data_IF_717482059768
#
_entry.id   IF_717482059768
#
_cell.length_a   1.000
_cell.length_b   1.000
_cell.length_c   1.000
_cell.angle_alpha   90.00
_cell.angle_beta   90.00
_cell.angle_gamma   90.00
#
_symmetry.space_group_name_H-M   'P 1'
#
loop_
_entity.id
_entity.type
_entity.pdbx_description
1 polymer ?
#
# COMPACT_ATOMS: atom_id res chain seq x y z
N UNK A 1 -4.47 -3.40 -15.90
CA UNK A 1 -3.99 -3.86 -15.23
C UNK A 1 -5.50 -4.89 -13.88
N UNK A 2 -5.18 -5.66 -12.90
CA UNK A 2 -5.97 -6.73 -12.51
C UNK A 2 -6.86 -5.65 -11.08
N UNK A 3 -8.07 -5.78 -11.41
CA UNK A 3 -8.70 -5.46 -9.50
C UNK A 3 -9.95 -6.76 -9.32
N UNK A 4 -8.99 -6.92 -7.85
CA UNK A 4 -9.84 -8.20 -7.29
C UNK A 4 -10.39 -7.78 -5.39
N UNK A 5 -11.17 -8.79 -5.25
CA UNK A 5 -11.82 -8.53 -3.68
C UNK A 5 -11.47 -9.45 -3.14
N UNK A 6 -10.70 -9.64 -1.76
CA UNK A 6 -10.88 -11.06 -1.17
C UNK A 6 -11.34 -10.90 0.18
N UNK A 7 -11.26 -12.57 0.54
CA UNK A 7 -11.70 -12.17 1.95
C UNK A 7 -10.27 -13.44 2.61
N UNK A 8 -9.63 -12.87 3.93
CA UNK A 8 -8.98 -13.89 4.42
C UNK A 8 -9.77 -15.22 5.61
N UNK A 9 -9.67 -16.26 5.20
CA UNK A 9 -10.60 -17.04 6.11
C UNK A 9 -9.77 -17.29 7.39
N UNK A 10 -9.46 -16.19 8.20
CA UNK A 10 -9.43 -15.63 9.68
C UNK A 10 -10.39 -15.19 11.09
N UNK A 11 -10.69 -15.79 11.19
CA UNK A 11 -11.50 -15.10 12.77
C UNK A 11 -10.41 -13.88 13.39
N UNK A 12 -9.09 -13.79 12.89
CA UNK A 12 -8.45 -12.89 13.68
C UNK A 12 -7.68 -12.01 12.97
N UNK A 13 -7.09 -10.90 12.59
CA UNK A 13 -5.80 -10.47 12.10
C UNK A 13 -4.77 -10.94 11.88
N UNK A 14 -3.89 -11.74 10.75
CA UNK A 14 -2.59 -12.27 10.93
C UNK A 14 -1.86 -11.21 10.77
N UNK A 15 -0.48 -11.80 11.25
CA UNK A 15 1.00 -11.21 10.82
C UNK A 15 1.30 -10.19 9.56
N UNK A 16 1.06 -9.02 8.97
CA UNK A 16 1.27 -8.79 8.01
C UNK A 16 2.22 -8.89 7.36
N UNK A 17 3.26 -9.51 7.49
CA UNK A 17 4.53 -10.42 7.08
C UNK A 17 4.00 -12.17 6.53
N UNK A 18 2.71 -12.63 7.51
CA UNK A 18 2.33 -13.69 6.83
C UNK A 18 1.24 -13.32 5.36
N UNK A 19 0.47 -12.24 6.01
CA UNK A 19 0.04 -11.64 5.10
C UNK A 19 0.43 -11.29 3.84
N UNK A 20 1.20 -11.00 3.68
CA UNK A 20 2.08 -10.52 2.12
C UNK A 20 2.40 -12.26 1.54
N UNK A 21 2.91 -13.16 2.42
CA UNK A 21 3.12 -14.44 1.76
C UNK A 21 1.51 -15.13 1.63
N UNK A 22 0.52 -15.13 1.95
CA UNK A 22 -1.05 -15.86 1.65
C UNK A 22 -1.00 -15.08 -0.02
N UNK A 23 -1.32 -13.91 0.17
CA UNK A 23 -1.35 -12.83 -1.29
C UNK A 23 -0.43 -13.57 -2.37
N UNK A 24 0.89 -13.48 -2.00
CA UNK A 24 1.99 -13.96 -3.25
C UNK A 24 1.24 -15.53 -3.76
N UNK A 25 0.75 -16.30 -2.73
CA UNK A 25 0.67 -17.38 -3.50
C UNK A 25 -0.44 -17.44 -4.54
N UNK A 26 -1.18 -16.10 -4.97
CA UNK A 26 -2.12 -16.03 -5.85
C UNK A 26 -1.65 -15.88 -7.16
N UNK A 27 -0.23 -15.87 -7.36
CA UNK A 27 0.38 -15.97 -8.27
C UNK A 27 1.47 -16.89 -8.28
N UNK A 28 1.20 -17.94 -8.74
CA UNK A 28 2.41 -19.60 -8.64
C UNK A 28 3.45 -19.08 -9.53
N UNK A 29 2.92 -18.87 -11.31
CA UNK A 29 3.97 -18.67 -11.97
C UNK A 29 5.24 -17.70 -11.28
N UNK A 30 5.14 -16.63 -10.66
CA UNK A 30 6.12 -15.36 -10.12
C UNK A 30 5.99 -15.47 -8.43
N UNK A 31 6.63 -17.16 -8.23
CA UNK A 31 7.16 -17.18 -7.22
C UNK A 31 8.62 -16.19 -6.77
N UNK A 32 9.24 -16.22 -7.23
CA UNK A 32 10.51 -15.59 -7.58
C UNK A 32 10.66 -14.12 -8.16
N UNK A 33 10.05 -13.55 -8.81
CA UNK A 33 9.93 -12.60 -9.33
C UNK A 33 9.37 -11.24 -8.57
N UNK A 34 10.03 -9.92 -9.15
CA UNK A 34 9.72 -8.83 -8.54
C UNK A 34 8.01 -8.97 -7.81
N UNK A 35 7.74 -8.08 -6.79
CA UNK A 35 6.09 -8.18 -6.58
C UNK A 35 5.72 -7.08 -7.37
N UNK A 36 4.33 -8.48 -8.31
CA UNK A 36 3.34 -7.81 -9.24
C UNK A 36 2.24 -6.94 -8.51
N UNK A 37 2.16 -6.59 -7.38
CA UNK A 37 0.96 -6.34 -6.78
C UNK A 37 0.95 -5.45 -5.60
N UNK A 38 -0.40 -4.80 -5.42
CA UNK A 38 -0.20 -3.95 -4.42
C UNK A 38 -1.76 -4.47 -3.54
N UNK A 39 -2.07 -4.14 -2.36
CA UNK A 39 -3.36 -4.52 -1.77
C UNK A 39 -3.56 -3.54 -0.39
N UNK A 40 -4.79 -3.17 -0.48
CA UNK A 40 -4.86 -2.75 0.80
C UNK A 40 -6.25 -3.88 1.65
N UNK A 41 -6.01 -3.43 3.00
CA UNK A 41 -7.21 -3.78 3.94
C UNK A 41 -8.24 -2.81 4.20
N UNK A 42 -9.11 -3.10 3.85
CA UNK A 42 -10.70 -2.48 3.66
C UNK A 42 -11.21 -2.45 5.14
N UNK A 43 -11.21 -3.34 6.16
CA UNK A 43 -11.47 -3.48 7.25
C UNK A 43 -10.70 -3.06 8.25
N UNK A 44 -10.33 -2.48 8.99
CA UNK A 44 -8.82 -2.46 10.64
C UNK A 44 -9.89 -2.57 11.67
N UNK A 45 -11.37 -3.16 11.83
CA UNK A 45 -11.72 -3.59 13.17
C UNK A 45 -11.20 -4.66 13.51
N UNK A 46 -10.79 -4.77 14.87
CA UNK A 46 -10.01 -5.69 15.54
C UNK A 46 -10.80 -6.45 15.32
N UNK A 47 -10.39 -7.88 15.94
CA UNK A 47 -10.84 -8.95 15.52
C UNK A 47 -12.14 -9.32 14.47
N UNK A 48 -12.43 -8.66 12.99
CA UNK A 48 -13.34 -9.44 12.35
C UNK A 48 -11.78 -10.14 11.19
N UNK A 49 -12.52 -10.70 10.02
CA UNK A 49 -12.24 -11.51 9.01
C UNK A 49 -11.37 -9.99 7.95
N UNK A 50 -10.47 -10.39 7.20
CA UNK A 50 -9.87 -9.36 6.81
C UNK A 50 -10.07 -8.89 5.07
N UNK A 51 -10.05 -8.12 4.85
CA UNK A 51 -11.18 -7.72 3.50
C UNK A 51 -10.05 -7.20 2.62
N UNK A 52 -9.89 -7.99 1.20
CA UNK A 52 -8.25 -7.29 0.84
C UNK A 52 -8.57 -6.61 -0.47
N UNK A 53 -8.71 -5.84 -0.59
CA UNK A 53 -8.59 -5.26 -1.99
C UNK A 53 -7.22 -5.05 -3.10
N UNK A 54 -7.42 -6.02 -3.90
CA UNK A 54 -5.96 -6.26 -4.80
C UNK A 54 -6.09 -5.67 -6.09
N UNK A 55 -4.81 -5.32 -6.32
CA UNK A 55 -4.24 -4.74 -7.65
C UNK A 55 -3.17 -5.27 -7.74
N UNK A 56 -3.17 -5.66 -9.44
CA UNK A 56 -2.44 -6.95 -9.86
C UNK A 56 -1.33 -6.59 -11.36
N UNK A 57 -0.68 -7.15 -12.12
CA UNK A 57 -0.35 -6.65 -13.33
C UNK A 57 -0.72 -7.99 -14.17
N UNK A 58 -0.36 -9.22 -13.56
CA UNK A 58 -1.09 -10.50 -13.81
C UNK A 58 -2.86 -10.84 -13.06
N UNK A 59 -2.99 -11.64 -13.70
CA UNK A 59 -4.24 -12.22 -13.27
C UNK A 59 -4.03 -13.24 -12.23
N UNK A 60 -4.86 -12.69 -10.52
CA UNK A 60 -4.99 -13.44 -9.82
C UNK A 60 -5.44 -14.86 -9.77
N UNK A 61 -4.66 -16.01 -9.46
CA UNK A 61 -5.42 -17.27 -9.26
C UNK A 61 -5.55 -17.56 -8.30
N UNK A 62 -6.94 -18.66 -8.09
CA UNK A 62 -7.72 -18.62 -6.96
C UNK A 62 -6.73 -19.88 -5.79
N UNK A 63 -5.72 -20.19 -5.58
CA UNK A 63 -4.73 -21.23 -5.34
C UNK A 63 -4.48 -21.39 -3.98
N UNK A 64 -4.83 -20.53 -3.37
CA UNK A 64 -4.65 -20.52 -1.82
C UNK A 64 -6.22 -20.79 -1.02
N UNK A 65 -5.77 -21.47 0.28
CA UNK A 65 -7.27 -22.11 0.49
C UNK A 65 -7.49 -20.93 2.26
N UNK A 66 -6.70 -20.50 2.12
CA UNK A 66 -6.80 -18.97 3.05
C UNK A 66 -7.52 -18.08 2.52
N UNK A 67 -7.54 -18.07 1.17
CA UNK A 67 -8.35 -17.12 0.45
C UNK A 67 -9.22 -16.78 -0.08
N UNK A 68 -10.68 -16.42 -0.43
CA UNK A 68 -11.93 -16.85 -0.67
C UNK A 68 -12.24 -15.47 -1.76
N UNK A 69 -12.36 -15.62 -2.72
CA UNK A 69 -12.26 -14.50 -3.90
C UNK A 69 -13.82 -14.22 -3.54
N UNK A 70 -14.26 -12.77 -3.30
CA UNK A 70 -15.07 -12.05 -3.04
C UNK A 70 -15.76 -11.78 -4.20
N UNK A 71 -14.47 -10.89 -5.20
CA UNK A 71 -14.94 -10.40 -6.60
C UNK A 71 -13.68 -11.07 -7.50
N UNK A 72 -14.32 -11.63 -8.47
CA UNK A 72 -13.71 -11.85 -9.54
C UNK A 72 -12.60 -10.70 -10.33
N UNK A 73 -11.42 -11.27 -10.71
CA UNK A 73 -10.31 -10.25 -11.14
C UNK A 73 -10.98 -9.74 -12.66
N UNK A 74 -11.20 -8.13 -12.16
CA UNK A 74 -11.57 -7.16 -13.79
C UNK A 74 -10.17 -6.60 -14.01
N UNK A 75 -10.29 -6.51 -15.28
CA UNK A 75 -9.10 -5.64 -15.94
C UNK A 75 -9.57 -4.50 -15.60
N UNK A 76 -8.90 -3.63 -15.47
CA UNK A 76 -9.55 -2.03 -16.00
C UNK A 76 -7.90 -1.61 -16.09
N UNK A 77 -8.50 -0.75 -17.25
CA UNK A 77 -7.87 0.25 -18.38
C UNK A 77 -8.51 1.89 -17.73
N UNK A 78 -7.36 2.63 -17.29
CA UNK A 78 -7.73 4.32 -16.97
C UNK A 78 -7.58 4.83 -18.27
N UNK A 79 -8.86 5.20 -18.18
CA UNK A 79 -8.74 6.63 -19.32
C UNK A 79 -8.71 7.87 -18.59
N UNK A 80 -7.48 8.27 -18.34
CA UNK A 80 -7.65 9.70 -17.53
C UNK A 80 -6.65 10.71 -18.26
N UNK A 81 -7.87 12.16 -18.07
CA UNK A 81 -7.46 13.25 -19.05
C UNK A 81 -6.91 13.87 -18.50
N UNK A 82 -5.97 14.97 -18.89
CA UNK A 82 -5.23 16.12 -18.27
C UNK A 82 -6.54 17.12 -18.03
N UNK A 83 -6.22 17.84 -16.38
CA UNK A 83 -7.54 18.61 -16.30
C UNK A 83 -8.83 18.24 -15.27
N UNK A 84 -9.04 16.44 -15.68
CA UNK A 84 -9.92 16.04 -14.88
C UNK A 84 -9.54 15.79 -13.16
N UNK A 85 -10.78 15.90 -12.68
CA UNK A 85 -10.34 15.79 -11.19
C UNK A 85 -11.07 14.70 -10.82
N UNK A 86 -10.68 13.55 -10.09
CA UNK A 86 -10.63 12.76 -9.43
C UNK A 86 -10.75 12.66 -7.64
N UNK A 87 -12.05 11.56 -7.14
CA UNK A 87 -11.34 11.70 -5.75
C UNK A 87 -10.59 10.26 -5.57
N UNK A 88 -9.37 10.27 -4.27
CA UNK A 88 -8.36 9.59 -4.64
C UNK A 88 -8.50 9.12 -3.08
N UNK A 89 -8.39 7.48 -3.06
CA UNK A 89 -7.37 7.18 -1.46
C UNK A 89 -6.31 6.36 -1.50
N UNK A 90 -5.43 7.00 -0.75
CA UNK A 90 -4.31 6.33 -0.59
C UNK A 90 -4.28 5.71 1.15
N UNK A 91 -3.48 4.40 1.07
CA UNK A 91 -2.95 3.91 3.02
C UNK A 91 -1.61 4.57 2.49
N UNK A 92 -0.74 4.68 2.92
CA UNK A 92 0.81 4.95 3.19
C UNK A 92 1.39 5.33 4.13
N UNK A 93 2.70 5.14 4.21
CA UNK A 93 3.58 5.12 4.92
C UNK A 93 4.99 6.29 4.95
N UNK A 94 4.00 7.61 5.47
CA UNK A 94 5.10 8.94 5.31
C UNK A 94 6.10 8.89 6.17
N UNK A 95 7.68 8.89 5.22
CA UNK A 95 8.38 8.29 6.06
C UNK A 95 9.79 9.28 5.51
N UNK A 96 10.77 9.86 6.59
CA UNK A 96 11.73 10.29 5.98
C UNK A 96 12.94 9.14 6.76
N UNK A 97 13.87 9.74 5.58
CA UNK A 97 15.61 9.37 5.81
C UNK A 97 16.12 10.21 6.84
N UNK A 98 16.89 9.98 8.36
CA UNK A 98 17.62 10.23 9.00
C UNK A 98 18.88 9.72 9.04
N UNK A 99 20.25 10.38 9.39
CA UNK A 99 21.29 9.87 10.37
C UNK A 99 21.07 8.75 11.62
N UNK A 100 21.56 7.77 11.67
CA UNK A 100 21.36 6.65 12.45
C UNK A 100 22.21 7.41 13.50
N UNK A 101 21.58 8.58 14.97
CA UNK A 101 22.91 8.47 15.78
C UNK A 101 23.24 7.88 16.51
N UNK A 102 22.46 6.61 16.78
CA UNK A 102 22.64 5.19 17.36
C UNK A 102 23.79 4.50 17.30
N UNK A 103 24.28 4.79 15.91
CA UNK A 103 25.70 4.05 15.10
C UNK A 103 25.42 2.67 15.00
N UNK A 104 23.92 2.00 14.94
CA UNK A 104 24.02 0.61 15.41
C UNK A 104 23.75 -0.62 13.50
N UNK A 105 22.88 0.19 12.76
CA UNK A 105 22.75 0.06 11.41
C UNK A 105 23.67 0.16 10.59
N UNK A 106 25.10 -0.16 10.40
CA UNK A 106 25.91 0.00 9.70
C UNK A 106 25.54 -0.43 7.65
N UNK A 107 24.54 -1.34 7.56
CA UNK A 107 24.35 -1.72 6.69
C UNK A 107 23.37 -1.04 5.77
N UNK A 108 22.99 0.34 5.96
CA UNK A 108 22.44 1.22 5.14
C UNK A 108 22.92 2.65 5.55
N UNK A 109 24.52 2.52 5.15
CA UNK A 109 24.95 3.97 5.51
C UNK A 109 24.66 4.98 6.14
N UNK A 110 24.49 4.21 7.84
CA UNK A 110 23.79 4.64 8.49
C UNK A 110 22.58 5.59 8.99
N UNK A 111 21.73 5.48 7.99
CA UNK A 111 20.19 5.99 7.68
C UNK A 111 19.16 4.96 8.13
N UNK A 112 18.19 5.90 9.08
CA UNK A 112 17.53 5.03 9.38
C UNK A 112 15.63 5.85 8.72
N UNK A 113 14.68 5.23 8.36
CA UNK A 113 13.68 5.79 7.94
C UNK A 113 12.85 5.92 9.51
N UNK A 114 12.48 7.13 9.67
CA UNK A 114 11.88 7.38 10.60
C UNK A 114 10.00 8.10 10.08
N UNK A 115 9.29 7.94 10.79
CA UNK A 115 7.65 8.19 10.63
C UNK A 115 7.77 10.05 10.52
N UNK A 116 6.87 10.93 9.70
CA UNK A 116 6.54 11.70 9.32
C UNK A 116 5.50 11.87 10.59
N UNK A 117 5.63 12.90 11.38
CA UNK A 117 4.39 12.80 12.82
C UNK A 117 3.55 14.07 12.52
N UNK A 118 3.79 15.14 11.95
CA UNK A 118 3.65 16.26 12.01
C UNK A 118 2.46 16.53 10.91
N UNK A 119 1.39 16.95 10.57
CA UNK A 119 -0.03 16.67 9.75
C UNK A 119 0.55 17.55 8.49
N UNK A 120 1.37 18.89 8.81
CA UNK A 120 1.83 19.41 7.17
C UNK A 120 2.87 18.74 6.60
N UNK A 121 3.97 17.67 7.50
CA UNK A 121 4.47 17.62 6.81
C UNK A 121 3.97 16.28 5.81
N UNK A 122 3.15 15.33 6.73
CA UNK A 122 2.46 14.10 6.18
C UNK A 122 1.80 14.56 5.02
N UNK A 123 1.12 16.03 4.84
CA UNK A 123 0.35 16.57 3.43
C UNK A 123 0.95 17.26 2.67
N UNK A 124 2.51 17.62 2.95
CA UNK A 124 3.51 17.67 1.91
C UNK A 124 4.39 16.78 1.39
N UNK A 125 3.75 15.64 2.20
CA UNK A 125 4.69 14.75 1.78
C UNK A 125 4.09 13.64 0.31
N UNK A 126 2.53 13.79 0.42
CA UNK A 126 1.51 13.16 -0.65
C UNK A 126 1.82 14.07 -1.84
N UNK A 127 1.49 15.27 -1.84
CA UNK A 127 2.17 16.59 -2.80
C UNK A 127 3.05 16.39 -3.63
N UNK A 128 4.32 16.38 -2.74
CA UNK A 128 5.60 15.25 -3.15
C UNK A 128 5.93 14.20 -4.04
N UNK A 129 4.43 13.31 -3.59
CA UNK A 129 4.43 12.25 -4.07
C UNK A 129 3.95 12.14 -5.67
N UNK A 130 2.99 12.45 -5.55
CA UNK A 130 1.99 13.45 -7.14
C UNK A 130 2.64 14.70 -7.72
N UNK A 131 3.27 15.26 -7.21
CA UNK A 131 3.80 16.31 -8.27
C UNK A 131 4.55 15.45 -9.50
N UNK A 132 3.79 16.45 -10.65
CA UNK A 132 4.26 15.92 -12.01
C UNK A 132 3.12 14.69 -12.49
N UNK A 133 2.50 14.51 -11.92
CA UNK A 133 1.27 13.34 -12.35
C UNK A 133 -0.11 13.70 -12.00
N UNK A 134 0.04 14.77 -10.73
CA UNK A 134 -1.36 15.37 -10.33
C UNK A 134 -1.32 16.81 -9.19
N UNK A 135 -2.09 17.01 -9.18
CA UNK A 135 -2.37 18.20 -8.33
C UNK A 135 -2.91 18.07 -7.38
N UNK A 136 -2.70 17.88 -6.00
CA UNK A 136 -3.61 17.64 -4.89
C UNK A 136 -4.67 18.91 -4.25
N UNK A 137 -6.04 18.74 -4.53
CA UNK A 137 -6.99 20.04 -4.67
C UNK A 137 -7.14 19.82 -2.96
N UNK A 138 -7.81 18.87 -2.61
CA UNK A 138 -8.05 18.83 -0.62
C UNK A 138 -7.39 17.35 -0.70
N UNK A 139 -7.26 17.49 0.51
CA UNK A 139 -6.59 16.38 1.56
C UNK A 139 -6.91 16.40 2.74
N UNK A 140 -7.85 14.96 3.29
CA UNK A 140 -7.93 14.56 4.66
C UNK A 140 -7.41 13.64 4.78
N UNK A 141 -6.74 13.42 6.44
CA UNK A 141 -5.86 12.51 6.73
C UNK A 141 -7.15 11.73 8.02
N UNK A 142 -7.60 10.50 7.75
CA UNK A 142 -8.86 9.81 8.03
C UNK A 142 -8.30 8.99 9.15
N UNK A 143 -7.21 8.20 8.83
CA UNK A 143 -6.78 7.22 9.50
C UNK A 143 -5.01 6.95 10.10
N UNK A 144 -4.44 7.15 11.34
CA UNK A 144 -3.01 6.88 11.27
C UNK A 144 -3.01 5.92 12.37
N UNK A 145 -2.48 4.80 11.69
CA UNK A 145 -2.39 3.50 12.77
C UNK A 145 -0.96 2.74 12.75
N UNK A 146 -0.62 2.33 13.79
CA UNK A 146 0.56 1.68 13.91
C UNK A 146 0.94 0.09 13.64
N UNK A 147 1.35 -0.21 12.49
CA UNK A 147 1.35 -1.57 12.40
C UNK A 147 2.14 -2.30 12.75
N UNK A 148 2.41 -3.26 13.00
CA UNK A 148 3.38 -3.91 14.52
C UNK A 148 3.49 -5.35 13.60
N UNK A 149 4.87 -5.77 12.92
CA UNK A 149 5.37 -7.35 11.93
C UNK A 149 5.99 -7.99 12.86
N UNK A 150 5.86 -9.00 12.87
CA UNK A 150 7.46 -10.13 13.46
C UNK A 150 7.58 -10.77 11.97
N UNK A 151 9.23 -10.94 12.09
CA UNK A 151 9.85 -11.68 11.61
C UNK A 151 10.63 -12.62 12.14
N UNK A 152 10.47 -13.71 11.95
CA UNK A 152 11.14 -14.91 12.74
C UNK A 152 12.20 -14.85 11.83
N UNK A 153 13.68 -14.61 12.44
CA UNK A 153 15.05 -14.87 11.66
C UNK A 153 15.66 -15.69 12.61
N UNK A 154 16.18 -16.80 12.38
CA UNK A 154 17.20 -17.82 13.26
C UNK A 154 16.95 -17.81 14.39
N UNK A 155 16.03 -17.78 15.05
CA UNK A 155 15.40 -17.84 16.52
C UNK A 155 15.22 -16.58 17.02
N UNK A 156 16.09 -15.38 16.67
CA UNK A 156 15.20 -14.10 16.68
C UNK A 156 13.82 -13.24 16.59
N UNK A 157 13.37 -12.82 17.57
CA UNK A 157 12.01 -12.50 16.93
C UNK A 157 12.54 -10.62 16.58
N UNK A 158 12.78 -10.65 15.58
CA UNK A 158 12.49 -9.15 15.33
C UNK A 158 10.92 -8.50 15.02
N UNK A 159 10.61 -7.40 16.28
CA UNK A 159 9.43 -6.51 15.61
C UNK A 159 10.03 -5.69 15.21
N UNK A 160 9.09 -5.41 13.94
CA UNK A 160 8.98 -4.09 12.97
C UNK A 160 7.91 -2.89 13.07
N UNK A 161 7.97 -1.79 12.52
CA UNK A 161 6.66 -0.87 13.28
C UNK A 161 6.56 -0.39 11.78
N UNK A 162 5.44 -0.08 11.38
CA UNK A 162 5.40 0.73 10.35
C UNK A 162 3.98 1.92 10.66
N UNK A 163 4.27 2.92 10.30
CA UNK A 163 3.02 3.97 10.94
C UNK A 163 2.88 4.56 9.40
N UNK A 164 1.27 4.16 9.43
CA UNK A 164 0.66 3.95 7.99
C UNK A 164 -0.80 5.32 8.36
N UNK A 165 -1.13 6.25 7.12
CA UNK A 165 -1.83 6.98 6.73
C UNK A 165 -2.33 6.64 5.61
N UNK A 166 -3.57 6.74 6.16
CA UNK A 166 -4.70 7.17 4.90
C UNK A 166 -5.07 8.36 4.80
N UNK A 167 -5.08 8.79 3.57
CA UNK A 167 -5.46 9.88 2.43
C UNK A 167 -6.54 9.66 2.03
N UNK A 168 -7.95 10.82 2.10
CA UNK A 168 -8.77 10.50 1.02
C UNK A 168 -8.55 12.35 0.73
N UNK A 169 -9.36 12.64 -0.69
CA UNK A 169 -8.71 13.75 -0.92
C UNK A 169 -9.72 13.85 -2.64
N UNK A 170 -9.36 15.35 -3.25
CA UNK A 170 -9.61 15.37 -4.48
C UNK A 170 -8.48 15.66 -5.38
N UNK A 171 -7.74 15.05 -6.00
CA UNK A 171 -6.87 15.46 -7.11
C UNK A 171 -7.02 15.89 -8.44
N UNK A 172 -6.46 17.24 -9.26
CA UNK A 172 -6.62 16.81 -10.57
C UNK A 172 -5.39 16.52 -11.75
N UNK A 173 -5.58 15.64 -12.51
CA UNK A 173 -4.44 15.26 -13.14
C UNK A 173 -3.88 15.72 -13.87
N UNK A 174 -2.42 16.12 -13.77
CA UNK A 174 -1.80 16.92 -15.02
C UNK A 174 -1.19 15.97 -16.09
N UNK A 175 -0.49 14.73 -15.69
CA UNK A 175 -0.03 13.95 -16.59
C UNK A 175 -0.49 12.84 -16.38
N UNK A 176 -1.26 12.33 -17.25
CA UNK A 176 -1.98 10.41 -16.89
C UNK A 176 -0.87 9.92 -17.19
N UNK A 177 0.09 9.52 -17.76
CA UNK A 177 0.33 8.42 -17.87
C UNK A 177 1.60 8.12 -16.79
N UNK A 178 2.15 9.42 -16.33
CA UNK A 178 3.21 9.26 -14.53
C UNK A 178 1.85 8.86 -13.81
N UNK A 179 0.53 9.56 -14.06
CA UNK A 179 -0.43 8.90 -12.56
C UNK A 179 -0.59 7.52 -12.76
N UNK A 180 -0.95 6.75 -13.94
CA UNK A 180 -1.34 5.70 -14.13
C UNK A 180 0.33 4.84 -13.67
N UNK A 181 0.92 5.05 -14.22
CA UNK A 181 2.53 4.80 -13.56
C UNK A 181 2.54 4.48 -12.08
N UNK A 182 2.44 5.58 -11.51
CA UNK A 182 2.33 5.28 -10.02
C UNK A 182 0.80 4.85 -9.61
N UNK A 183 -0.30 5.20 -9.94
CA UNK A 183 -1.01 3.77 -9.54
C UNK A 183 -0.60 2.55 -9.66
N UNK A 184 -0.13 1.89 -10.69
CA UNK A 184 0.76 0.54 -11.15
C UNK A 184 1.51 -0.07 -10.18
N UNK A 185 2.55 1.38 -10.16
CA UNK A 185 4.17 0.71 -9.37
C UNK A 185 3.46 1.30 -7.88
N UNK A 186 2.63 1.62 -7.39
CA UNK A 186 1.94 2.13 -5.90
C UNK A 186 2.94 3.10 -5.27
N UNK A 187 2.32 4.03 -4.45
CA UNK A 187 3.54 5.13 -3.61
C UNK A 187 3.54 5.15 -2.34
N UNK A 188 4.87 5.53 -1.94
CA UNK A 188 5.53 5.34 -0.78
C UNK A 188 5.98 3.74 -0.37
N UNK A 189 7.24 3.52 0.70
CA UNK A 189 7.47 2.67 1.40
C UNK A 189 6.13 1.45 1.43
N UNK A 190 6.81 0.11 2.53
CA UNK A 190 6.22 -0.41 3.01
C UNK A 190 4.42 -1.11 2.13
N UNK A 191 4.87 -1.30 0.92
CA UNK A 191 4.09 -1.75 -0.32
C UNK A 191 3.85 -3.41 0.08
N UNK A 192 4.30 -3.98 0.40
CA UNK A 192 3.97 -5.63 0.78
C UNK A 192 3.37 -5.64 2.42
N UNK A 193 2.99 -4.20 2.92
CA UNK A 193 1.89 -4.09 4.15
C UNK A 193 0.91 -3.33 3.96
N UNK A 194 0.38 -3.51 2.97
CA UNK A 194 -0.89 -3.08 2.91
C UNK A 194 -1.16 -1.18 2.13
N UNK A 195 0.22 -0.94 2.00
CA UNK A 195 0.53 0.62 1.03
C UNK A 195 0.96 0.86 0.14
N UNK A 196 0.72 2.23 -0.17
CA UNK A 196 1.02 2.10 -1.58
C UNK A 196 -0.37 1.92 -2.76
N UNK A 197 -1.26 1.19 -2.56
CA UNK A 197 -2.25 1.54 -3.31
C UNK A 197 -2.97 2.59 -3.33
N UNK A 198 -3.41 3.50 -4.47
CA UNK A 198 -3.94 4.13 -4.93
C UNK A 198 -5.14 4.28 -5.57
N UNK A 199 -6.48 4.71 -5.19
CA UNK A 199 -7.22 4.15 -6.23
C UNK A 199 -7.92 5.64 -6.05
N UNK A 200 -8.61 5.73 -7.30
CA UNK A 200 -9.64 6.97 -8.10
C UNK A 200 -10.73 6.33 -8.05
N UNK A 201 -11.80 7.38 -8.23
CA UNK A 201 -13.31 7.57 -8.26
C UNK A 201 -13.57 9.20 -9.14
N UNK A 202 -14.16 8.80 -10.24
CA UNK A 202 -15.24 10.18 -11.10
C UNK A 202 -15.69 10.96 -9.56
N UNK A 203 -15.55 12.43 -10.03
CA UNK A 203 -16.29 13.04 -8.99
C UNK A 203 -18.03 13.26 -9.37
#
# INVERSE_FOLDING_TARGET
MYFSKWLLKSNKPVNPYRLHKIIWQLFPDQADAERSFLFRIENTRQNCEQHIFLQSLSQPQATSEELIMLREPKEVHFDLKAGNSYRFMLCANPTKKINDKSGKDKRNQGKVRVPLIHDEEIVAWIKRQLEGSAEVDSVELVHKNLLRFYKNKSGDRHVGKIQTVTFLGVLTVENPELLIAKIANGIGPAKSFGCGLLTLAKI
#
